data_IF_493338528437
#
_entry.id   IF_493338528437
#
_cell.length_a   1.000
_cell.length_b   1.000
_cell.length_c   1.000
_cell.angle_alpha   90.00
_cell.angle_beta   90.00
_cell.angle_gamma   90.00
#
_symmetry.space_group_name_H-M   'P 1'
#
loop_
_entity.id
_entity.type
_entity.pdbx_description
1 polymer ?
#
# COMPACT_ATOMS: atom_id res chain seq x y z
N UNK A 1 25.33 11.57 67.86
CA UNK A 1 24.98 12.21 69.19
C UNK A 1 23.39 12.39 68.36
N UNK A 2 22.29 11.76 69.15
CA UNK A 2 20.71 11.87 69.32
C UNK A 2 20.11 11.44 67.92
N UNK A 3 19.72 10.29 68.23
CA UNK A 3 18.30 9.31 67.26
C UNK A 3 17.07 10.59 68.05
N UNK A 4 16.38 10.70 67.25
CA UNK A 4 15.14 11.56 67.00
C UNK A 4 14.39 9.80 66.66
N UNK A 5 13.09 8.95 67.37
CA UNK A 5 12.09 8.71 66.99
C UNK A 5 10.91 8.81 66.47
N UNK A 6 10.45 9.13 65.53
CA UNK A 6 9.23 9.41 65.14
C UNK A 6 8.80 8.24 65.52
N UNK A 7 7.13 8.27 65.58
CA UNK A 7 6.27 7.09 66.56
C UNK A 7 5.14 6.20 65.19
N UNK A 8 5.16 5.35 65.26
CA UNK A 8 3.71 5.04 64.08
C UNK A 8 2.51 5.40 64.72
N UNK A 9 1.30 5.71 63.65
CA UNK A 9 0.40 5.91 63.55
C UNK A 9 -0.52 5.10 62.37
N UNK A 10 -1.12 4.03 63.57
CA UNK A 10 -1.60 3.07 62.49
C UNK A 10 -2.84 4.01 61.77
N UNK A 11 -2.87 4.37 60.50
CA UNK A 11 -3.71 4.61 59.69
C UNK A 11 -4.89 3.56 59.43
N UNK A 12 -5.48 2.70 59.55
CA UNK A 12 -6.53 1.70 58.38
C UNK A 12 -7.09 2.46 57.11
N UNK A 13 -6.28 1.77 56.15
CA UNK A 13 -6.39 1.91 54.91
C UNK A 13 -7.61 0.86 54.36
N UNK A 14 -9.02 1.65 54.42
CA UNK A 14 -9.81 0.92 53.69
C UNK A 14 -9.89 0.55 52.60
N UNK A 15 -9.76 -0.58 52.25
CA UNK A 15 -9.49 -0.85 50.30
C UNK A 15 -10.51 -0.65 49.77
N UNK A 16 -10.59 0.17 49.03
CA UNK A 16 -11.43 0.47 47.85
C UNK A 16 -11.03 -0.73 47.26
N UNK A 17 -11.33 -1.52 46.83
CA UNK A 17 -11.30 -2.34 45.53
C UNK A 17 -12.13 -1.83 44.60
N UNK A 18 -12.28 -0.99 43.81
CA UNK A 18 -12.97 -0.65 42.44
C UNK A 18 -12.20 -1.50 41.49
N UNK A 19 -13.37 -2.38 41.23
CA UNK A 19 -13.22 -3.50 40.07
C UNK A 19 -13.36 -2.72 38.79
N UNK A 20 -12.47 -1.46 38.48
CA UNK A 20 -12.65 -1.35 36.87
C UNK A 20 -13.02 -2.48 36.31
N UNK A 21 -13.59 -3.43 36.16
CA UNK A 21 -14.30 -4.33 34.77
C UNK A 21 -14.20 -3.52 33.96
N UNK A 22 -12.96 -3.50 33.31
CA UNK A 22 -12.61 -3.33 31.34
C UNK A 22 -13.28 -4.54 30.80
N UNK A 23 -14.67 -4.11 30.81
CA UNK A 23 -15.29 -5.00 29.58
C UNK A 23 -14.60 -4.51 27.89
N UNK A 24 -13.67 -5.56 28.21
CA UNK A 24 -13.10 -5.67 26.31
C UNK A 24 -14.23 -5.47 25.23
N UNK A 25 -14.87 -4.21 24.48
CA UNK A 25 -15.53 -4.09 24.31
C UNK A 25 -15.51 -5.52 22.81
N UNK A 26 -16.66 -6.05 22.44
CA UNK A 26 -16.35 -7.24 21.44
C UNK A 26 -15.84 -6.60 20.86
N UNK A 27 -15.01 -6.99 19.53
CA UNK A 27 -14.16 -6.64 18.36
C UNK A 27 -15.06 -7.10 17.28
N UNK A 28 -15.53 -6.01 16.34
CA UNK A 28 -16.58 -6.46 15.47
C UNK A 28 -16.21 -7.57 14.33
N UNK A 29 -16.90 -8.34 13.82
CA UNK A 29 -16.69 -9.29 13.16
C UNK A 29 -15.62 -9.05 11.77
N UNK A 30 -15.72 -7.67 11.48
CA UNK A 30 -14.65 -7.53 10.21
C UNK A 30 -13.53 -6.96 10.91
N UNK A 31 -13.52 -6.42 12.08
CA UNK A 31 -11.82 -6.17 12.67
C UNK A 31 -11.59 -7.51 13.34
N UNK A 32 -12.35 -8.98 13.22
CA UNK A 32 -11.64 -10.20 13.45
C UNK A 32 -11.27 -10.67 12.48
N UNK A 33 -12.25 -10.59 11.05
CA UNK A 33 -11.79 -11.07 9.51
C UNK A 33 -10.37 -10.31 9.48
N UNK A 34 -10.28 -9.02 9.49
CA UNK A 34 -8.72 -7.93 8.77
C UNK A 34 -7.45 -8.43 9.87
N UNK A 35 -7.86 -8.66 11.49
CA UNK A 35 -6.70 -9.52 11.76
C UNK A 35 -6.28 -10.82 11.49
N UNK A 36 -7.32 -11.25 10.94
CA UNK A 36 -6.64 -12.69 10.02
C UNK A 36 -6.44 -12.70 8.70
N UNK A 37 -6.94 -11.90 8.00
CA UNK A 37 -6.68 -11.54 6.77
C UNK A 37 -6.16 -10.40 5.48
N UNK A 38 -5.97 -9.03 6.41
CA UNK A 38 -5.35 -8.14 6.26
C UNK A 38 -4.10 -8.16 6.70
N UNK A 39 -2.91 -9.25 6.12
CA UNK A 39 -1.62 -9.36 6.65
C UNK A 39 -0.69 -9.23 5.47
N UNK A 40 0.34 -9.58 5.27
CA UNK A 40 1.23 -9.23 3.99
C UNK A 40 1.26 -8.08 3.72
N UNK A 41 2.04 -8.36 2.07
CA UNK A 41 2.04 -7.35 1.06
C UNK A 41 0.75 -7.17 -0.20
N UNK A 42 0.48 -6.11 -0.17
CA UNK A 42 -0.30 -5.56 -1.39
C UNK A 42 0.38 -4.98 -2.84
N UNK A 43 0.19 -5.73 -3.96
CA UNK A 43 0.41 -5.61 -5.06
C UNK A 43 -0.35 -4.60 -5.64
N UNK A 44 0.21 -3.47 -6.86
CA UNK A 44 -1.03 -2.60 -7.73
C UNK A 44 -1.19 -3.65 -9.04
N UNK A 45 -1.69 -3.56 -9.41
CA UNK A 45 -2.07 -4.33 -11.06
C UNK A 45 -2.41 -2.72 -11.97
N UNK A 46 -1.50 -2.54 -13.00
CA UNK A 46 -1.47 -1.74 -13.66
C UNK A 46 -1.78 -2.09 -14.90
N UNK A 47 -2.88 -1.63 -15.26
CA UNK A 47 -3.21 -1.82 -17.08
C UNK A 47 -2.04 -2.64 -18.04
N UNK A 48 -2.05 -2.92 -19.09
CA UNK A 48 -1.54 -3.51 -20.60
C UNK A 48 -2.50 -3.07 -21.69
N UNK A 49 -2.11 -2.41 -22.27
CA UNK A 49 -3.05 -1.86 -23.31
C UNK A 49 -2.49 -2.56 -25.12
N UNK A 50 -3.30 -2.87 -25.92
CA UNK A 50 -3.04 -3.12 -27.09
C UNK A 50 -2.54 -2.05 -27.65
N UNK A 51 -1.76 -2.45 -29.17
CA UNK A 51 -0.83 -1.41 -29.89
C UNK A 51 -1.13 0.18 -30.17
N UNK A 52 -2.49 0.20 -30.16
CA UNK A 52 -3.31 1.21 -30.95
C UNK A 52 -3.66 2.16 -29.13
N UNK A 53 -3.59 1.60 -28.02
CA UNK A 53 -3.68 1.98 -26.82
C UNK A 53 -5.31 2.17 -26.70
N UNK A 54 -6.52 1.41 -27.31
CA UNK A 54 -8.21 1.90 -27.15
C UNK A 54 -8.33 0.97 -26.78
N UNK A 55 -7.69 -0.16 -26.15
CA UNK A 55 -8.40 -1.94 -25.97
C UNK A 55 -7.40 -2.12 -24.37
N UNK A 56 -7.82 -2.83 -23.31
CA UNK A 56 -7.11 -3.37 -22.86
C UNK A 56 -6.05 -4.76 -23.73
N UNK A 57 -4.92 -5.08 -23.01
CA UNK A 57 -4.24 -6.38 -23.43
C UNK A 57 -4.75 -7.33 -22.24
N UNK A 58 -6.29 -7.86 -22.21
CA UNK A 58 -6.17 -8.75 -21.03
C UNK A 58 -4.78 -9.73 -20.71
N UNK A 59 -4.24 -10.69 -21.76
CA UNK A 59 -3.39 -11.36 -21.35
C UNK A 59 -1.81 -11.11 -20.69
N UNK A 60 -1.61 -9.69 -21.02
CA UNK A 60 -1.16 -9.17 -20.44
C UNK A 60 -1.03 -8.61 -18.86
N UNK A 61 -2.70 -8.29 -18.52
CA UNK A 61 -2.71 -8.34 -17.31
C UNK A 61 -3.07 -9.29 -16.26
N UNK A 62 -3.27 -10.19 -17.16
CA UNK A 62 -3.29 -12.14 -16.14
C UNK A 62 -2.21 -12.75 -16.03
N UNK A 63 -1.24 -11.81 -17.17
CA UNK A 63 0.41 -12.37 -16.50
C UNK A 63 0.72 -11.40 -14.90
N UNK A 64 0.31 -10.19 -15.57
CA UNK A 64 0.81 -9.27 -14.35
C UNK A 64 -0.08 -10.31 -12.81
N UNK A 65 -1.38 -10.49 -13.01
CA UNK A 65 -1.96 -11.43 -11.50
C UNK A 65 -1.44 -11.89 -11.35
N UNK A 66 -0.87 -13.02 -12.78
CA UNK A 66 0.16 -14.54 -11.82
C UNK A 66 1.10 -14.09 -11.29
N UNK A 67 1.84 -13.49 -11.47
CA UNK A 67 3.36 -12.34 -11.54
C UNK A 67 2.83 -12.51 -10.17
N UNK A 68 2.06 -11.57 -9.80
CA UNK A 68 1.74 -10.68 -8.35
C UNK A 68 1.50 -12.28 -7.04
N UNK A 69 0.78 -13.07 -7.79
CA UNK A 69 0.71 -14.72 -7.00
C UNK A 69 2.20 -14.92 -6.70
N UNK A 70 3.04 -15.42 -7.79
CA UNK A 70 3.95 -15.87 -8.02
C UNK A 70 5.53 -15.23 -6.97
N UNK A 71 5.11 -13.79 -6.79
CA UNK A 71 5.54 -13.28 -5.64
C UNK A 71 5.35 -12.82 -3.99
N UNK A 72 4.42 -13.87 -4.23
CA UNK A 72 3.51 -14.05 -2.76
C UNK A 72 2.92 -13.23 -2.30
N UNK A 73 2.49 -12.06 -2.95
CA UNK A 73 1.23 -11.06 -2.78
C UNK A 73 0.32 -11.27 -1.61
N UNK A 74 -0.41 -11.06 -1.16
CA UNK A 74 -1.44 -11.32 -0.27
C UNK A 74 -2.76 -10.80 -0.44
N UNK A 75 -2.64 -9.41 -1.30
CA UNK A 75 -3.35 -8.93 -1.30
C UNK A 75 -3.05 -7.71 -2.85
N UNK A 76 -4.35 -7.31 -3.74
CA UNK A 76 -4.16 -6.19 -4.56
C UNK A 76 -5.28 -5.29 -4.97
N UNK A 77 -4.79 -3.99 -5.38
CA UNK A 77 -5.50 -2.95 -5.66
C UNK A 77 -5.10 -3.01 -7.19
N UNK A 78 -6.17 -2.68 -8.39
CA UNK A 78 -6.35 -1.93 -9.96
C UNK A 78 -5.88 -0.30 -9.71
N UNK A 79 -5.19 0.19 -10.72
CA UNK A 79 -5.02 1.82 -10.71
C UNK A 79 -5.16 1.87 -11.89
N UNK A 80 -6.18 2.92 -12.82
CA UNK A 80 -6.69 2.73 -14.32
C UNK A 80 -5.15 3.16 -14.96
N UNK A 81 -4.61 4.51 -14.81
CA UNK A 81 -3.25 4.52 -15.34
C UNK A 81 -3.39 4.66 -16.83
N UNK A 82 -4.36 5.10 -17.56
CA UNK A 82 -4.71 5.27 -18.80
C UNK A 82 -5.73 4.37 -18.88
N UNK A 83 -6.74 3.59 -18.27
CA UNK A 83 -7.55 2.88 -18.53
C UNK A 83 -9.11 3.99 -18.17
N UNK A 84 -10.15 3.87 -19.30
CA UNK A 84 -11.69 4.31 -18.49
C UNK A 84 -12.21 3.80 -17.71
N UNK A 85 -13.47 3.95 -17.04
CA UNK A 85 -13.89 3.49 -16.57
C UNK A 85 -14.65 2.20 -16.56
N UNK A 86 -14.79 1.57 -17.69
CA UNK A 86 -15.58 0.29 -18.24
C UNK A 86 -14.20 -0.43 -18.12
N UNK A 87 -12.75 0.04 -18.75
CA UNK A 87 -11.77 -0.97 -19.04
C UNK A 87 -11.60 -1.25 -17.27
N UNK A 88 -11.27 -0.36 -16.49
CA UNK A 88 -10.92 -0.53 -15.03
C UNK A 88 -11.75 -1.42 -14.61
N UNK A 89 -13.33 -1.44 -14.42
CA UNK A 89 -14.12 -2.23 -14.37
C UNK A 89 -13.72 -3.88 -14.97
N UNK A 90 -13.00 -3.43 -16.09
CA UNK A 90 -12.86 -5.08 -16.89
C UNK A 90 -11.66 -5.43 -15.76
N UNK A 91 -10.86 -4.68 -15.57
CA UNK A 91 -9.68 -5.30 -14.97
C UNK A 91 -9.46 -5.90 -13.63
N UNK A 92 -11.14 -5.42 -12.56
CA UNK A 92 -11.02 -5.48 -11.72
C UNK A 92 -11.75 -7.18 -11.91
N UNK A 93 -12.62 -7.66 -13.30
CA UNK A 93 -12.96 -9.04 -13.46
C UNK A 93 -11.85 -9.61 -13.44
N UNK A 94 -10.78 -9.29 -14.45
CA UNK A 94 -9.96 -10.17 -14.58
C UNK A 94 -8.82 -10.74 -13.55
N UNK A 95 -8.70 -9.49 -12.34
CA UNK A 95 -8.26 -9.78 -11.44
C UNK A 95 -9.16 -10.80 -10.33
N UNK A 96 -10.50 -10.70 -10.44
CA UNK A 96 -11.04 -11.94 -10.00
C UNK A 96 -11.15 -13.58 -10.48
N UNK A 97 -11.19 -13.50 -12.12
CA UNK A 97 -11.35 -14.59 -12.70
C UNK A 97 -9.64 -15.41 -12.45
N UNK A 98 -8.88 -14.27 -12.82
CA UNK A 98 -6.98 -14.79 -12.88
C UNK A 98 -6.75 -15.70 -10.94
N UNK A 99 -7.32 -14.50 -10.55
CA UNK A 99 -6.43 -15.21 -8.97
C UNK A 99 -7.28 -16.06 -8.18
N UNK A 100 -8.48 -16.80 -8.83
CA UNK A 100 -9.30 -17.71 -8.20
C UNK A 100 -9.31 -17.27 -6.62
N UNK A 101 -9.57 -16.36 -6.29
CA UNK A 101 -9.28 -16.38 -4.62
C UNK A 101 -8.24 -16.22 -3.82
N UNK A 102 -6.86 -16.43 -4.74
CA UNK A 102 -5.63 -16.66 -4.31
C UNK A 102 -4.78 -15.12 -3.55
N UNK A 103 -5.16 -14.34 -4.19
CA UNK A 103 -4.80 -13.01 -3.44
C UNK A 103 -5.92 -11.72 -3.41
N UNK A 104 -6.09 -11.38 -2.27
CA UNK A 104 -7.78 -10.66 -1.30
C UNK A 104 -7.52 -9.22 -2.72
N UNK A 105 -8.74 -8.64 -2.94
CA UNK A 105 -9.01 -7.64 -3.75
C UNK A 105 -9.32 -6.29 -2.99
N UNK A 106 -8.29 -5.41 -2.41
CA UNK A 106 -8.83 -3.81 -2.14
C UNK A 106 -8.52 -3.26 -3.19
N UNK A 107 -9.90 -2.03 -2.50
CA UNK A 107 -10.01 -0.97 -3.68
C UNK A 107 -9.70 0.27 -3.02
N UNK A 108 -9.20 1.37 -3.66
CA UNK A 108 -9.16 2.68 -3.56
C UNK A 108 -10.03 3.57 -4.49
N UNK A 109 -11.14 3.35 -3.32
CA UNK A 109 -12.19 4.36 -4.20
C UNK A 109 -12.83 3.77 -5.39
N UNK A 110 -13.43 4.44 -6.22
CA UNK A 110 -14.30 3.81 -7.54
C UNK A 110 -15.94 3.62 -7.19
N UNK A 111 -16.37 2.88 -8.38
CA UNK A 111 -17.87 1.84 -7.72
C UNK A 111 -18.20 1.02 -6.64
N UNK A 112 -18.57 1.58 -5.43
CA UNK A 112 -17.99 0.28 -4.39
C UNK A 112 -18.88 -0.41 -4.20
N UNK A 113 -20.13 -0.38 -4.95
CA UNK A 113 -21.29 -1.53 -5.07
C UNK A 113 -21.03 -2.30 -6.22
N UNK A 114 -20.33 -1.63 -7.28
CA UNK A 114 -19.57 -2.73 -8.40
C UNK A 114 -18.67 -3.37 -7.33
N UNK A 115 -17.68 -2.92 -7.38
CA UNK A 115 -16.30 -3.52 -6.26
C UNK A 115 -17.03 -4.63 -5.06
N UNK A 116 -17.58 -4.01 -4.53
CA UNK A 116 -18.60 -5.09 -3.36
C UNK A 116 -19.16 -6.34 -4.10
N UNK A 117 -20.32 -6.20 -4.90
CA UNK A 117 -20.57 -7.28 -5.97
C UNK A 117 -19.21 -8.41 -6.33
N UNK A 118 -18.45 -7.76 -6.89
CA UNK A 118 -17.58 -8.61 -7.59
C UNK A 118 -16.60 -9.17 -6.51
N UNK A 119 -16.90 -8.64 -4.98
CA UNK A 119 -16.36 -9.42 -3.83
C UNK A 119 -14.60 -8.79 -3.36
N UNK A 120 -14.85 -7.48 -3.72
CA UNK A 120 -13.68 -6.69 -2.99
C UNK A 120 -14.28 -7.22 -1.66
N UNK A 121 -13.07 -7.32 -0.40
CA UNK A 121 -13.18 -7.74 0.52
C UNK A 121 -12.89 -6.48 1.52
N UNK A 122 -12.13 -5.12 1.01
CA UNK A 122 -12.15 -3.70 1.41
C UNK A 122 -11.75 -2.48 0.92
N UNK A 123 -12.28 -1.77 1.39
CA UNK A 123 -12.09 -0.48 0.73
C UNK A 123 -11.10 0.40 1.38
N UNK A 124 -10.49 1.14 1.13
CA UNK A 124 -9.16 2.19 1.45
C UNK A 124 -9.77 3.70 1.10
N UNK A 125 -10.48 4.40 2.11
CA UNK A 125 -11.60 5.43 2.06
C UNK A 125 -10.47 6.43 2.75
N UNK A 126 -10.56 7.39 1.73
CA UNK A 126 -9.85 8.60 1.13
C UNK A 126 -10.80 10.14 1.73
N UNK A 127 -10.23 11.07 1.98
CA UNK A 127 -10.47 12.48 2.26
C UNK A 127 -10.89 13.16 0.87
N UNK A 128 -11.49 13.71 0.05
CA UNK A 128 -11.70 14.23 -0.96
C UNK A 128 -10.89 15.25 -0.87
N UNK A 129 -10.20 15.37 -1.72
CA UNK A 129 -9.05 16.66 -2.43
C UNK A 129 -9.58 17.90 -1.97
N UNK A 130 -10.48 17.98 -3.23
CA UNK A 130 -11.66 19.32 -3.36
C UNK A 130 -12.30 19.94 -2.33
N UNK A 131 -12.33 18.97 -1.24
CA UNK A 131 -13.45 19.39 -0.28
C UNK A 131 -12.32 20.37 0.73
N UNK A 132 -13.32 21.36 1.31
CA UNK A 132 -12.47 22.01 2.19
C UNK A 132 -13.54 22.27 3.83
N UNK A 133 -13.24 21.52 4.12
CA UNK A 133 -14.16 21.29 6.00
C UNK A 133 -13.53 22.27 7.03
N UNK A 134 -14.70 23.47 7.89
CA UNK A 134 -14.24 24.09 8.14
C UNK A 134 -14.44 23.53 9.82
N UNK A 135 -14.62 21.92 9.74
CA UNK A 135 -14.84 21.88 11.45
C UNK A 135 -14.17 20.34 11.36
N UNK A 136 -13.72 19.89 12.39
CA UNK A 136 -13.68 18.32 12.53
C UNK A 136 -14.72 16.99 12.21
N UNK A 137 -16.09 18.25 12.77
CA UNK A 137 -17.25 16.67 12.55
C UNK A 137 -17.47 17.04 10.98
N UNK A 138 -17.55 17.73 9.98
CA UNK A 138 -17.61 18.37 8.71
C UNK A 138 -16.76 17.07 8.26
N UNK A 139 -15.48 16.63 8.98
CA UNK A 139 -14.64 15.65 8.29
C UNK A 139 -14.91 14.67 8.79
N UNK A 140 -15.45 14.59 10.02
CA UNK A 140 -16.25 13.20 10.61
C UNK A 140 -17.36 12.39 9.97
N UNK A 141 -18.30 13.27 9.70
CA UNK A 141 -19.03 13.00 8.79
C UNK A 141 -18.78 12.51 7.44
N UNK A 142 -18.01 13.63 6.62
CA UNK A 142 -17.60 12.76 5.23
C UNK A 142 -17.10 11.76 5.41
N UNK A 143 -16.18 11.02 5.85
CA UNK A 143 -15.65 9.75 6.48
C UNK A 143 -16.88 8.82 6.34
N UNK A 144 -17.65 8.93 7.37
CA UNK A 144 -18.96 8.15 7.70
C UNK A 144 -19.45 8.27 6.78
N UNK A 145 -19.76 9.33 5.87
CA UNK A 145 -20.89 8.83 4.71
C UNK A 145 -20.27 8.14 3.81
N UNK A 146 -18.87 7.43 3.28
CA UNK A 146 -18.18 7.06 2.54
C UNK A 146 -18.19 5.38 3.27
N UNK A 147 -17.66 5.32 5.02
CA UNK A 147 -18.04 4.28 5.24
C UNK A 147 -19.28 3.52 4.88
N UNK A 148 -20.12 4.33 5.59
CA UNK A 148 -21.19 3.72 5.45
C UNK A 148 -22.08 3.28 4.47
N UNK A 149 -21.65 4.01 2.97
CA UNK A 149 -21.73 3.63 1.77
C UNK A 149 -21.62 1.91 1.67
N UNK A 150 -21.12 1.20 1.92
CA UNK A 150 -20.76 -0.16 1.66
C UNK A 150 -20.48 -1.41 2.76
N UNK A 151 -20.67 -2.49 2.61
CA UNK A 151 -20.17 -3.45 3.38
C UNK A 151 -19.37 -3.71 3.96
N UNK A 152 -18.19 -3.33 2.62
CA UNK A 152 -16.76 -3.67 2.56
C UNK A 152 -16.25 -3.55 3.83
N UNK A 153 -15.18 -3.80 4.41
CA UNK A 153 -13.93 -3.57 5.91
C UNK A 153 -13.76 -2.08 4.88
N UNK A 154 -13.42 -1.40 5.63
CA UNK A 154 -13.21 -0.25 5.58
C UNK A 154 -11.41 0.32 6.19
N UNK A 155 -10.52 0.53 5.21
CA UNK A 155 -9.30 0.92 6.14
C UNK A 155 -8.89 2.44 5.43
N UNK A 156 -8.37 3.50 6.56
CA UNK A 156 -8.44 4.96 6.61
C UNK A 156 -7.29 5.21 5.48
N UNK A 157 -7.29 6.06 4.65
CA UNK A 157 -6.20 6.28 3.69
C UNK A 157 -5.69 7.42 4.49
N UNK A 158 -4.50 6.85 5.61
CA UNK A 158 -3.60 8.34 5.95
C UNK A 158 -2.65 9.07 4.92
N UNK A 159 -3.33 9.91 4.21
CA UNK A 159 -2.29 10.26 3.10
C UNK A 159 -2.56 11.88 3.57
N UNK A 160 -2.11 12.82 3.28
CA UNK A 160 -1.82 14.01 3.71
C UNK A 160 -3.14 14.86 2.51
N UNK A 161 -3.76 16.02 2.92
CA UNK A 161 -4.61 16.25 2.48
C UNK A 161 -4.45 18.05 2.85
N UNK A 162 -4.01 18.96 1.68
CA UNK A 162 -4.17 20.45 2.33
C UNK A 162 -4.78 21.15 3.54
N UNK A 163 -5.75 21.14 2.87
CA UNK A 163 -7.10 21.56 3.38
C UNK A 163 -7.46 20.80 5.14
N UNK A 164 -6.61 19.72 5.45
CA UNK A 164 -7.06 18.90 6.64
C UNK A 164 -5.43 19.44 7.38
N UNK A 165 -5.02 20.20 7.04
CA UNK A 165 -3.55 20.86 7.90
C UNK A 165 -4.30 21.84 9.02
N UNK A 166 -4.98 22.55 8.89
CA UNK A 166 -5.95 23.15 9.86
C UNK A 166 -5.91 22.61 11.50
N UNK A 167 -6.62 20.89 11.19
CA UNK A 167 -7.06 20.55 12.15
C UNK A 167 -5.52 19.78 12.71
N UNK A 168 -4.65 19.53 12.35
CA UNK A 168 -3.21 18.59 11.80
C UNK A 168 -2.16 18.73 11.09
N UNK A 169 -0.88 19.40 11.42
CA UNK A 169 0.05 19.76 11.22
C UNK A 169 0.43 18.57 9.42
N UNK A 170 0.40 17.46 10.11
CA UNK A 170 0.25 16.75 8.84
C UNK A 170 -0.46 16.86 7.62
N UNK A 171 -1.40 16.91 7.86
CA UNK A 171 -2.73 17.02 7.29
C UNK A 171 -3.19 15.55 6.81
N UNK A 172 -3.48 14.87 8.02
CA UNK A 172 -4.09 13.91 8.53
C UNK A 172 -4.69 14.27 9.47
N UNK A 173 -6.77 13.74 9.72
CA UNK A 173 -7.22 14.59 10.89
C UNK A 173 -7.05 13.67 11.80
N UNK A 174 -6.15 13.18 12.48
CA UNK A 174 -6.03 12.41 13.60
C UNK A 174 -6.99 12.39 14.87
N UNK A 175 -7.60 13.12 15.35
CA UNK A 175 -8.83 13.24 16.19
C UNK A 175 -10.29 12.70 15.44
N UNK A 176 -10.30 13.18 14.57
CA UNK A 176 -11.38 12.19 13.64
C UNK A 176 -10.84 11.18 13.40
N UNK A 177 -9.68 10.22 12.91
CA UNK A 177 -9.39 8.93 12.82
C UNK A 177 -9.47 8.10 14.15
N UNK A 178 -9.58 8.79 15.01
CA UNK A 178 -9.23 8.45 16.39
C UNK A 178 -10.87 8.49 16.56
N UNK A 179 -11.61 9.00 16.88
CA UNK A 179 -13.10 8.91 17.10
C UNK A 179 -13.84 7.90 15.90
N UNK A 180 -12.75 7.70 14.67
CA UNK A 180 -13.62 6.80 13.45
C UNK A 180 -12.78 4.93 13.67
N UNK A 181 -11.65 4.83 14.91
CA UNK A 181 -11.69 3.42 15.07
C UNK A 181 -12.49 2.96 15.78
N UNK A 182 -13.45 3.14 16.45
CA UNK A 182 -14.44 2.80 17.17
C UNK A 182 -15.60 1.98 16.47
N UNK A 183 -16.00 2.84 14.89
CA UNK A 183 -16.67 2.41 14.19
C UNK A 183 -16.37 0.39 13.20
N UNK A 184 -17.61 -0.19 13.11
CA UNK A 184 -17.25 -1.45 13.62
C UNK A 184 -17.03 -2.07 11.66
N UNK A 185 -16.89 -0.96 10.81
CA UNK A 185 -16.47 -1.38 10.01
C UNK A 185 -14.96 -0.70 9.30
N UNK A 186 -14.55 -0.15 10.27
CA UNK A 186 -12.98 0.25 10.29
C UNK A 186 -12.33 -0.54 11.25
N UNK A 187 -11.02 -1.09 9.89
CA UNK A 187 -10.34 -2.20 10.30
C UNK A 187 -9.08 -1.67 10.37
N UNK A 188 -8.57 -0.82 10.09
CA UNK A 188 -7.16 -0.43 9.72
C UNK A 188 -6.80 0.89 9.52
N UNK A 189 -5.70 1.07 8.76
CA UNK A 189 -5.45 2.77 8.40
C UNK A 189 -3.58 2.05 7.50
N UNK A 190 -4.21 2.61 6.31
CA UNK A 190 -2.58 2.71 5.46
C UNK A 190 -2.22 4.24 5.83
N UNK A 191 -0.82 3.79 6.44
CA UNK A 191 0.11 5.32 6.49
C UNK A 191 0.83 5.28 4.83
N UNK A 192 0.18 6.24 4.42
CA UNK A 192 0.49 6.82 2.93
C UNK A 192 1.84 7.72 3.22
N UNK A 193 2.74 7.29 1.89
CA UNK A 193 4.36 7.60 1.57
C UNK A 193 3.76 8.98 1.03
N UNK A 194 4.68 10.14 1.00
CA UNK A 194 5.50 10.20 1.94
C UNK A 194 4.78 10.69 3.38
N UNK A 195 5.64 9.63 4.40
CA UNK A 195 5.25 10.16 5.94
C UNK A 195 6.15 10.30 6.68
N UNK A 196 5.94 11.65 7.44
CA UNK A 196 7.60 11.97 8.60
C UNK A 196 7.21 10.63 9.69
N UNK A 197 8.03 10.38 10.22
CA UNK A 197 8.66 9.31 11.25
C UNK A 197 7.90 9.66 12.14
N UNK A 198 7.62 10.97 12.89
CA UNK A 198 7.12 11.24 14.37
C UNK A 198 5.85 11.12 13.95
N UNK A 199 4.50 11.53 12.70
CA UNK A 199 3.60 11.21 12.62
C UNK A 199 3.32 9.48 12.43
N UNK A 200 3.78 8.76 12.11
CA UNK A 200 3.80 7.64 11.92
C UNK A 200 3.73 6.96 13.62
N UNK A 201 4.84 7.50 14.41
CA UNK A 201 4.54 7.13 15.70
C UNK A 201 2.86 7.34 16.24
N UNK A 202 3.03 9.06 15.70
CA UNK A 202 1.47 9.44 16.70
C UNK A 202 0.61 8.83 16.16
N UNK A 203 0.28 8.17 14.92
CA UNK A 203 -1.02 7.33 14.69
C UNK A 203 -0.50 6.02 15.22
N UNK A 204 0.19 5.51 15.05
CA UNK A 204 0.48 4.22 16.28
C UNK A 204 0.38 4.33 17.33
N UNK A 205 0.86 4.67 17.85
CA UNK A 205 0.47 5.21 19.55
C UNK A 205 -0.81 5.25 19.66
N UNK A 206 -1.69 6.14 19.14
CA UNK A 206 -2.84 6.22 19.24
C UNK A 206 -4.17 5.05 18.50
N UNK A 207 -3.50 4.55 17.65
CA UNK A 207 -4.95 3.82 16.66
C UNK A 207 -4.16 2.11 16.66
N UNK A 208 -2.88 1.45 17.13
CA UNK A 208 -2.09 0.44 16.90
C UNK A 208 -3.12 -0.67 17.81
N UNK A 209 -3.83 -0.16 18.52
CA UNK A 209 -4.72 -0.91 19.41
C UNK A 209 -5.99 -1.86 19.17
N UNK A 210 -6.61 -0.91 18.14
CA UNK A 210 -7.93 -0.86 17.52
C UNK A 210 -7.60 -1.37 16.54
N UNK A 211 -6.66 -0.75 15.02
CA UNK A 211 -6.41 -0.91 13.54
C UNK A 211 -5.61 -1.29 13.49
N UNK A 212 -5.77 -2.33 12.48
CA UNK A 212 -4.65 -2.44 11.37
C UNK A 212 -3.63 -1.76 10.75
N UNK A 213 -2.43 -1.58 11.35
CA UNK A 213 -1.11 -0.10 10.96
C UNK A 213 -0.94 -1.19 9.20
N UNK A 214 -0.36 0.35 8.24
CA UNK A 214 -0.17 -0.68 6.95
C UNK A 214 0.68 1.05 6.64
N UNK A 215 2.12 0.57 7.36
CA UNK A 215 2.68 1.45 6.99
C UNK A 215 3.69 1.43 5.06
N UNK A 216 3.46 2.45 4.82
CA UNK A 216 4.17 2.38 3.32
C UNK A 216 5.35 2.15 2.98
N UNK A 217 6.22 3.10 3.68
CA UNK A 217 8.18 3.40 4.03
C UNK A 217 8.31 2.36 4.73
N UNK A 218 8.84 1.13 4.02
CA UNK A 218 9.98 0.19 4.60
C UNK A 218 10.67 0.26 5.20
N UNK A 219 11.35 1.76 5.54
CA UNK A 219 12.08 1.89 6.59
C UNK A 219 11.75 1.78 7.95
N UNK A 220 10.01 2.21 8.10
CA UNK A 220 9.37 2.52 9.00
C UNK A 220 8.77 1.00 9.80
N UNK A 221 8.68 0.07 8.58
CA UNK A 221 7.86 -1.14 9.54
C UNK A 221 8.73 -1.81 10.41
N UNK A 222 10.04 -2.35 10.38
CA UNK A 222 10.45 -2.59 11.68
C UNK A 222 10.45 -2.02 13.58
N UNK A 223 10.77 -0.72 12.25
CA UNK A 223 10.68 0.15 13.92
C UNK A 223 9.23 0.13 14.56
N UNK A 224 8.22 0.26 13.59
CA UNK A 224 6.97 0.36 14.32
C UNK A 224 6.55 -0.98 14.47
N UNK A 225 7.08 -2.25 13.88
CA UNK A 225 6.92 -3.46 14.56
C UNK A 225 7.00 -3.51 15.93
N UNK A 226 8.63 -3.06 16.26
CA UNK A 226 8.95 -3.60 17.27
C UNK A 226 8.06 -2.62 18.56
N UNK A 227 7.82 -1.59 18.58
CA UNK A 227 6.96 -0.59 19.68
C UNK A 227 5.43 -0.73 19.30
N UNK A 228 4.70 -1.36 18.42
CA UNK A 228 3.46 -0.91 18.36
C UNK A 228 2.46 -2.24 17.77
N UNK A 229 1.28 -2.68 18.19
CA UNK A 229 0.73 -3.99 18.01
C UNK A 229 -0.16 -3.85 16.28
N UNK A 230 -0.32 -4.79 15.68
CA UNK A 230 -1.01 -4.75 14.84
C UNK A 230 -0.26 -4.13 13.39
N UNK A 231 1.16 -4.32 12.86
CA UNK A 231 1.76 -3.51 11.63
C UNK A 231 2.01 -4.79 11.10
N UNK A 232 1.04 -5.23 10.30
CA UNK A 232 0.89 -6.27 9.86
C UNK A 232 0.63 -6.85 8.26
N UNK A 233 0.27 -5.49 7.70
CA UNK A 233 0.08 -5.17 6.30
C UNK A 233 0.60 -3.97 5.99
N UNK A 234 1.01 -4.46 4.47
CA UNK A 234 1.61 -2.77 3.98
C UNK A 234 0.68 -3.44 2.38
N UNK A 235 0.50 -2.45 1.82
CA UNK A 235 -0.09 -2.05 -0.04
C UNK A 235 0.32 -0.73 -0.49
N UNK A 236 1.52 -0.88 -1.40
CA UNK A 236 1.72 0.34 -2.01
C UNK A 236 2.10 -0.48 -3.26
N UNK A 237 2.11 0.86 -4.41
CA UNK A 237 3.23 0.39 -5.92
C UNK A 237 4.40 0.07 -5.72
N UNK A 238 5.32 0.36 -4.66
CA UNK A 238 6.99 0.00 -4.15
C UNK A 238 6.90 -1.08 -3.56
N UNK A 239 5.75 -2.01 -3.29
CA UNK A 239 6.15 -3.95 -3.27
C UNK A 239 6.59 -4.28 -3.83
N UNK A 240 6.20 -4.29 -5.30
CA UNK A 240 6.06 -4.63 -6.42
C UNK A 240 7.50 -4.28 -6.98
N UNK A 241 8.52 -3.63 -6.63
CA UNK A 241 10.03 -3.20 -6.92
C UNK A 241 10.74 -3.71 -6.24
N UNK A 242 10.52 -4.26 -5.31
CA UNK A 242 11.59 -4.81 -4.13
C UNK A 242 12.23 -6.57 -3.92
N UNK A 243 11.57 -6.90 -5.16
CA UNK A 243 11.81 -8.69 -4.77
C UNK A 243 11.14 -8.80 -6.50
N UNK A 244 11.69 -10.33 -6.27
CA UNK A 244 11.73 -11.88 -7.43
C UNK A 244 11.17 -12.68 -6.91
N UNK A 245 10.00 -13.10 -7.78
CA UNK A 245 9.54 -14.80 -7.11
C UNK A 245 10.70 -15.67 -6.47
N UNK A 246 11.74 -15.68 -7.00
CA UNK A 246 13.10 -16.51 -6.44
C UNK A 246 13.74 -16.10 -5.14
N UNK A 247 13.37 -14.49 -5.68
CA UNK A 247 13.98 -13.62 -3.86
C UNK A 247 12.53 -12.86 -3.22
N UNK A 248 11.99 -13.26 -2.55
CA UNK A 248 10.49 -12.30 -2.43
C UNK A 248 10.84 -11.43 -0.81
N UNK A 249 11.95 -10.95 -1.04
CA UNK A 249 12.48 -10.30 0.03
C UNK A 249 11.56 -9.61 0.85
N UNK A 250 10.62 -8.46 0.35
CA UNK A 250 9.86 -7.72 0.51
C UNK A 250 8.84 -8.49 1.40
N UNK A 251 8.18 -9.79 0.96
CA UNK A 251 7.39 -10.38 1.36
C UNK A 251 7.80 -11.07 2.75
N UNK A 252 9.43 -11.87 2.67
CA UNK A 252 10.39 -12.47 3.49
C UNK A 252 10.77 -11.19 4.84
N UNK A 253 10.20 -10.74 4.68
CA UNK A 253 10.57 -9.26 5.42
C UNK A 253 9.87 -9.43 6.51
N UNK A 254 8.25 -8.83 5.83
CA UNK A 254 6.67 -8.81 6.40
C UNK A 254 6.65 -10.13 7.23
N UNK A 255 6.86 -11.28 6.62
CA UNK A 255 6.94 -12.48 7.46
C UNK A 255 7.50 -12.50 8.94
N UNK A 256 8.97 -12.24 8.13
CA UNK A 256 9.52 -11.87 9.79
C UNK A 256 8.71 -10.84 10.88
N UNK A 257 8.82 -10.18 10.15
CA UNK A 257 8.04 -8.86 10.98
C UNK A 257 7.23 -9.15 11.99
N UNK A 258 5.78 -9.89 11.06
CA UNK A 258 4.30 -10.51 12.11
C UNK A 258 5.21 -11.76 12.91
N UNK A 259 6.14 -12.32 12.88
CA UNK A 259 6.47 -13.28 13.15
C UNK A 259 6.77 -12.63 14.93
N UNK A 260 7.80 -11.06 14.91
CA UNK A 260 8.29 -10.83 15.90
C UNK A 260 9.70 -11.08 15.64
N UNK A 261 10.63 -11.59 14.60
CA UNK A 261 11.86 -12.23 14.05
C UNK A 261 12.34 -10.52 13.36
N UNK A 262 12.43 -9.88 14.13
CA UNK A 262 12.94 -8.34 13.67
C UNK A 262 14.29 -8.29 13.71
N UNK A 263 15.63 -9.40 14.15
CA UNK A 263 16.92 -9.13 13.76
C UNK A 263 16.98 -9.55 12.47
N UNK A 264 16.33 -10.66 12.18
CA UNK A 264 15.90 -11.42 11.07
C UNK A 264 15.53 -10.41 9.87
N UNK A 265 14.26 -9.97 10.25
CA UNK A 265 13.74 -8.88 9.06
C UNK A 265 14.31 -7.84 8.56
N UNK A 266 15.63 -7.05 9.83
CA UNK A 266 16.37 -6.21 9.52
C UNK A 266 17.76 -6.71 8.42
N UNK A 267 17.67 -8.12 8.59
CA UNK A 267 19.21 -8.81 7.90
C UNK A 267 18.23 -8.88 6.02
N UNK A 268 17.27 -8.56 6.36
CA UNK A 268 16.12 -9.40 4.73
C UNK A 268 16.48 -7.73 4.25
N UNK A 269 16.13 -6.79 5.27
CA UNK A 269 15.84 -5.31 4.87
C UNK A 269 17.29 -4.68 4.01
N UNK A 270 18.29 -5.09 4.82
CA UNK A 270 19.83 -4.55 4.17
C UNK A 270 19.74 -5.43 3.06
N UNK A 271 19.67 -6.20 2.69
CA UNK A 271 19.37 -7.06 1.22
C UNK A 271 19.00 -6.42 0.39
N UNK A 272 17.68 -5.80 0.13
CA UNK A 272 16.92 -4.98 -0.21
C UNK A 272 17.21 -3.76 -0.62
N UNK A 273 17.83 -3.11 0.48
CA UNK A 273 18.26 -1.63 0.56
C UNK A 273 18.70 -0.62 -0.85
N UNK A 274 19.59 -1.67 -1.42
CA UNK A 274 20.10 -0.72 -2.89
C UNK A 274 18.12 -0.54 -3.68
N UNK A 275 17.79 -1.34 -3.57
CA UNK A 275 16.55 -1.31 -4.50
C UNK A 275 15.12 -0.40 -3.97
N UNK A 276 15.35 -0.17 -2.36
CA UNK A 276 14.68 1.02 -1.49
C UNK A 276 15.31 2.01 -1.51
N UNK A 277 16.74 2.37 -1.74
CA UNK A 277 17.25 3.70 -1.94
C UNK A 277 16.42 3.91 -3.11
N UNK A 278 16.77 3.32 -4.98
CA UNK A 278 16.61 3.59 -6.28
C UNK A 278 15.20 4.04 -6.30
N UNK A 279 14.38 3.06 -5.57
CA UNK A 279 13.26 4.09 -5.51
C UNK A 279 13.01 5.11 -4.47
N UNK A 280 13.38 5.45 -3.78
CA UNK A 280 13.21 6.45 -2.90
C UNK A 280 13.77 8.04 -3.97
N UNK A 281 14.74 7.63 -4.10
CA UNK A 281 15.96 8.61 -5.50
C UNK A 281 14.68 8.73 -6.64
N UNK A 282 13.97 7.87 -6.79
CA UNK A 282 13.38 7.74 -8.04
C UNK A 282 11.96 8.91 -7.84
N UNK A 283 11.69 8.57 -6.53
CA UNK A 283 10.41 9.29 -6.20
C UNK A 283 10.22 10.52 -5.21
N UNK A 284 11.52 10.75 -5.02
CA UNK A 284 11.69 12.04 -4.03
C UNK A 284 11.38 13.39 -4.80
N UNK A 285 11.51 13.54 -6.54
CA UNK A 285 11.22 14.97 -7.05
C UNK A 285 9.74 14.61 -7.52
N UNK A 286 9.19 13.66 -7.55
CA UNK A 286 7.29 13.50 -7.84
C UNK A 286 6.85 14.02 -6.42
N UNK A 287 7.48 13.69 -4.99
CA UNK A 287 6.45 13.62 -4.01
C UNK A 287 6.20 15.13 -3.87
N UNK A 288 6.26 16.35 -4.37
CA UNK A 288 5.49 17.73 -4.69
C UNK A 288 4.97 17.80 -5.56
N UNK A 289 4.86 16.87 -6.41
CA UNK A 289 3.03 17.25 -7.47
C UNK A 289 2.69 15.79 -7.14
N UNK A 290 2.84 14.82 -5.88
CA UNK A 290 1.63 13.80 -5.89
C UNK A 290 2.35 12.81 -7.18
N UNK A 291 3.33 12.45 -8.00
CA UNK A 291 3.12 11.55 -9.22
C UNK A 291 4.03 10.69 -8.50
N UNK A 292 3.77 9.83 -10.00
CA UNK A 292 4.11 8.37 -9.17
C UNK A 292 5.02 7.89 -10.94
N UNK A 293 6.16 7.18 -10.49
CA UNK A 293 7.09 6.55 -11.62
C UNK A 293 6.39 5.63 -12.24
N UNK A 294 4.88 5.32 -12.52
CA UNK A 294 4.14 4.47 -13.64
C UNK A 294 4.83 3.57 -14.77
N UNK A 295 5.90 4.10 -15.35
CA UNK A 295 6.37 3.35 -16.24
C UNK A 295 7.97 2.51 -15.59
N UNK A 296 8.63 3.33 -14.83
CA UNK A 296 9.77 2.48 -13.91
C UNK A 296 8.88 1.37 -13.23
N UNK A 297 7.96 1.21 -12.91
CA UNK A 297 7.07 0.52 -12.01
C UNK A 297 7.06 -0.67 -13.02
N UNK A 298 6.59 -0.54 -14.64
CA UNK A 298 5.88 -1.46 -15.20
C UNK A 298 7.34 -2.43 -15.81
N UNK A 299 8.32 -1.52 -15.69
CA UNK A 299 9.82 -2.05 -15.89
C UNK A 299 9.91 -3.09 -15.13
N UNK A 300 10.07 -2.41 -13.34
CA UNK A 300 10.35 -3.39 -12.25
C UNK A 300 9.93 -4.55 -12.36
N UNK A 301 8.38 -4.46 -12.76
CA UNK A 301 7.80 -5.79 -13.21
C UNK A 301 8.30 -6.68 -14.04
N UNK A 302 8.47 -6.25 -15.30
CA UNK A 302 9.00 -7.21 -16.50
C UNK A 302 10.44 -7.79 -16.29
N UNK A 303 11.46 -6.54 -15.37
CA UNK A 303 12.57 -7.39 -15.05
C UNK A 303 12.33 -8.66 -14.15
N UNK A 304 11.07 -9.16 -13.31
CA UNK A 304 11.13 -10.06 -12.59
C UNK A 304 10.20 -10.80 -12.80
N UNK A 305 9.75 -10.69 -13.78
CA UNK A 305 8.53 -11.73 -14.95
C UNK A 305 6.99 -11.22 -15.08
N UNK A 306 6.93 -10.18 -14.93
CA UNK A 306 5.86 -9.14 -15.15
C UNK A 306 5.40 -9.22 -16.68
N UNK A 307 4.55 -8.52 -17.30
CA UNK A 307 4.19 -8.08 -18.78
C UNK A 307 5.05 -7.04 -18.93
N UNK A 308 4.92 -5.97 -18.41
CA UNK A 308 5.80 -4.99 -19.03
C UNK A 308 4.28 -4.11 -19.83
N UNK A 309 5.03 -3.64 -20.81
CA UNK A 309 4.18 -2.99 -21.49
C UNK A 309 3.92 -1.82 -21.50
N UNK A 310 4.23 -0.33 -22.42
CA UNK A 310 3.58 1.52 -22.30
C UNK A 310 2.28 1.83 -21.98
N UNK A 311 2.22 2.74 -21.29
CA UNK A 311 1.16 3.00 -20.63
C UNK A 311 0.79 4.18 -21.56
N UNK A 312 -0.84 4.78 -21.96
CA UNK A 312 -0.64 5.47 -22.67
C UNK A 312 -1.29 7.05 -22.10
N UNK A 313 0.11 7.51 -21.14
CA UNK A 313 0.11 8.43 -20.16
C UNK A 313 1.58 9.38 -20.84
N UNK A 314 1.21 10.56 -20.44
CA UNK A 314 1.85 11.81 -21.00
C UNK A 314 3.29 12.17 -20.05
N UNK A 315 4.22 12.11 -20.47
CA UNK A 315 5.33 12.91 -19.86
C UNK A 315 5.63 14.26 -18.81
N UNK A 316 5.66 14.11 -17.67
CA UNK A 316 5.32 15.37 -17.34
C UNK A 316 6.40 15.54 -16.01
N UNK A 317 5.55 16.44 -14.85
CA UNK A 317 6.47 16.87 -13.88
C UNK A 317 5.91 15.82 -12.64
N UNK A 318 4.88 14.86 -12.74
CA UNK A 318 4.04 13.92 -12.24
C UNK A 318 4.53 12.94 -12.30
N UNK A 319 5.16 12.43 -14.02
CA UNK A 319 5.73 11.44 -14.41
C UNK A 319 6.67 11.10 -15.79
N UNK A 320 7.51 10.79 -14.90
CA UNK A 320 9.17 11.04 -15.50
C UNK A 320 9.21 9.83 -16.49
N UNK A 321 9.86 10.07 -17.56
CA UNK A 321 10.21 9.04 -18.71
C UNK A 321 11.24 8.14 -18.35
N UNK A 322 11.02 7.03 -18.40
CA UNK A 322 12.10 6.11 -18.45
C UNK A 322 12.87 6.09 -19.21
N UNK A 323 14.05 6.25 -19.27
CA UNK A 323 15.25 6.67 -20.45
C UNK A 323 16.24 5.67 -19.81
N UNK A 324 16.88 5.34 -21.13
CA UNK A 324 17.86 4.43 -21.09
C UNK A 324 19.03 4.87 -19.67
N UNK A 325 19.41 5.48 -18.97
CA UNK A 325 20.45 5.74 -17.64
C UNK A 325 19.04 5.24 -16.84
N UNK A 326 18.10 5.57 -16.73
CA UNK A 326 16.99 5.27 -15.28
C UNK A 326 16.67 3.85 -15.62
N UNK A 327 16.84 2.97 -16.74
CA UNK A 327 16.70 1.77 -16.70
C UNK A 327 17.97 0.82 -16.47
N UNK A 328 19.40 0.96 -16.92
CA UNK A 328 20.56 0.63 -16.46
C UNK A 328 20.52 1.11 -15.02
N UNK A 329 20.00 1.71 -14.38
CA UNK A 329 19.87 2.25 -12.82
C UNK A 329 19.08 0.81 -11.69
N UNK A 330 17.88 0.93 -12.49
CA UNK A 330 17.10 -0.14 -12.25
C UNK A 330 17.66 -1.02 -12.37
N UNK A 331 18.75 -2.11 -13.20
CA UNK A 331 18.98 -3.07 -13.82
C UNK A 331 20.11 -3.48 -12.22
N UNK A 332 21.20 -2.36 -12.13
CA UNK A 332 22.34 -1.96 -11.76
C UNK A 332 21.74 -2.22 -10.22
N UNK A 333 20.37 -1.63 -9.51
CA UNK A 333 20.34 -2.07 -8.20
C UNK A 333 19.61 -3.20 -7.83
N UNK A 334 19.00 -4.05 -8.79
CA UNK A 334 18.51 -5.33 -8.80
C UNK A 334 19.58 -6.20 -8.39
N UNK A 335 20.89 -6.18 -9.12
CA UNK A 335 22.03 -6.50 -9.32
C UNK A 335 22.38 -7.05 -7.53
N UNK A 336 22.98 -5.40 -7.19
CA UNK A 336 23.39 -5.25 -5.86
C UNK A 336 22.35 -6.23 -4.49
N UNK A 337 21.26 -5.88 -5.05
CA UNK A 337 20.54 -6.75 -3.98
C UNK A 337 20.21 -8.34 -4.34
N UNK A 338 21.00 -9.00 -5.85
CA UNK A 338 21.66 -9.96 -5.78
C UNK A 338 20.17 -10.85 -6.41
N UNK A 339 19.41 -10.11 -6.78
CA UNK A 339 18.53 -10.57 -7.74
C UNK A 339 18.99 -10.18 -9.51
N UNK A 340 18.70 -11.38 -10.29
CA UNK A 340 19.21 -11.37 -11.20
C UNK A 340 18.04 -10.69 -12.32
N UNK A 341 17.66 -9.41 -13.04
CA UNK A 341 17.02 -9.19 -14.08
C UNK A 341 17.25 -9.72 -15.06
N UNK A 342 15.63 -9.98 -15.71
CA UNK A 342 15.86 -11.09 -16.76
C UNK A 342 16.53 -10.34 -17.83
N UNK A 343 17.22 -11.05 -18.37
CA UNK A 343 17.85 -10.88 -19.97
C UNK A 343 17.49 -10.91 -21.26
N UNK A 344 16.07 -10.02 -21.30
CA UNK A 344 15.98 -10.50 -22.41
C UNK A 344 15.63 -9.02 -23.64
N UNK A 345 15.21 -8.81 -24.84
CA UNK A 345 15.10 -7.72 -25.40
C UNK A 345 14.05 -6.46 -25.02
N UNK A 346 14.88 -4.96 -24.69
CA UNK A 346 13.50 -4.42 -24.29
C UNK A 346 12.49 -3.97 -25.06
N UNK A 347 12.76 -4.66 -26.71
CA UNK A 347 11.22 -4.50 -27.52
C UNK A 347 10.71 -6.03 -26.82
N UNK A 348 10.74 -6.30 -25.76
CA UNK A 348 9.32 -7.22 -25.10
C UNK A 348 8.85 -6.37 -23.99
N UNK A 349 9.53 -5.49 -23.34
CA UNK A 349 9.15 -4.57 -22.42
C UNK A 349 8.00 -3.52 -22.96
N UNK A 350 8.72 -2.91 -24.22
CA UNK A 350 8.27 -1.72 -25.10
C UNK A 350 6.59 -2.38 -25.32
N UNK A 351 5.93 -3.63 -26.03
CA UNK A 351 5.25 -4.31 -26.18
C UNK A 351 4.25 -4.72 -25.06
N UNK A 352 4.68 -5.32 -24.46
CA UNK A 352 4.01 -6.54 -23.51
C UNK A 352 4.37 -7.54 -23.60
N UNK A 353 5.17 -8.29 -22.59
CA UNK A 353 5.73 -9.96 -23.04
C UNK A 353 4.11 -10.89 -23.21
N UNK A 354 3.05 -10.52 -23.42
CA UNK A 354 2.41 -11.36 -23.23
C UNK A 354 1.56 -11.17 -25.03
N UNK A 355 2.03 -9.90 -25.79
CA UNK A 355 1.92 -9.28 -26.67
C UNK A 355 3.07 -9.35 -27.66
N UNK A 356 4.45 -9.64 -27.44
CA UNK A 356 5.57 -9.57 -27.89
C UNK A 356 5.50 -11.18 -27.84
N UNK A 357 4.82 -12.13 -27.42
CA UNK A 357 4.47 -13.78 -27.59
C UNK A 357 3.33 -14.00 -28.62
N UNK A 358 3.08 -12.83 -29.04
CA UNK A 358 1.95 -12.85 -30.23
C UNK A 358 2.00 -12.40 -31.38
N UNK A 359 4.13 -12.09 -31.39
CA UNK A 359 4.34 -11.76 -32.22
C UNK A 359 4.07 -9.75 -33.14
N UNK A 360 3.89 -9.20 -31.98
CA UNK A 360 3.73 -7.96 -31.77
C UNK A 360 4.97 -7.11 -31.44
N UNK A 361 5.48 -5.95 -31.89
CA UNK A 361 6.42 -5.45 -31.89
C UNK A 361 6.27 -3.47 -31.67
N UNK A 362 7.51 -3.12 -31.48
CA UNK A 362 7.15 -1.99 -31.23
C UNK A 362 7.00 -0.60 -31.91
N UNK A 363 7.35 -1.37 -33.63
CA UNK A 363 6.88 -0.77 -34.67
C UNK A 363 5.75 -0.59 -35.31
N UNK A 364 4.35 -1.56 -34.48
CA UNK A 364 3.31 -1.46 -34.64
C UNK A 364 2.50 -0.93 -33.75
N UNK A 365 3.23 0.13 -32.64
CA UNK A 365 2.52 0.70 -31.31
C UNK A 365 2.08 2.19 -31.87
N UNK A 366 1.17 2.87 -31.35
CA UNK A 366 0.79 3.87 -31.88
C UNK A 366 1.92 5.25 -31.42
N UNK A 367 2.26 5.09 -30.71
CA UNK A 367 3.55 5.44 -29.90
C UNK A 367 4.29 5.29 -28.83
N UNK A 368 5.49 5.77 -28.16
CA UNK A 368 6.22 5.16 -27.38
C UNK A 368 5.98 5.90 -25.91
N UNK A 369 4.86 6.68 -25.59
CA UNK A 369 4.94 7.18 -24.37
C UNK A 369 5.68 6.65 -23.23
N UNK A 370 6.22 7.95 -22.65
CA UNK A 370 7.39 7.76 -21.05
C UNK A 370 8.23 7.06 -21.05
N UNK A 371 8.88 6.18 -22.74
CA UNK A 371 9.94 5.81 -22.73
C UNK A 371 10.82 6.27 -24.05
N UNK A 372 11.82 6.35 -23.23
CA UNK A 372 13.30 7.08 -24.89
C UNK A 372 14.71 6.16 -24.34
#
# INVERSE_FOLDING_TARGET
MNRRQFGLGAMSAAAFAGFASTTKAARSEKKDWAHEHLKGLGSLILPSFTPDFKSLDEEGIRLDIRHAIQQGFTSCTVSANGANAEQTKRMWELVREESAGKIGMGALGGDLAFLEKIGCSYTMVGFPRNANPQTEDEVYATFRKLIDSTSMASVLYGSPVESLRRFHPSGIPLNVFDRLADHPNVVGIKLTHPMNPATAFEICERLSDRLIMGPCNFDHIPVLAKNYKNVQWSGLWITDTLQSPEKPYAVEMMDLVTKGRLPEAMKVYWQMQPLIQGIYDLQAPLLLHEGHPWGHMKYFQWLTGGNGGLLPLKPGPYLPVLDAPGRELIRSNFKKAGITPADRLEEEFVVGRAAYARSVRPAQLLSQPLYA
#
